data_IF_972637783431
#
_entry.id   IF_972637783431
#
_cell.length_a   1.000
_cell.length_b   1.000
_cell.length_c   1.000
_cell.angle_alpha   90.00
_cell.angle_beta   90.00
_cell.angle_gamma   90.00
#
_symmetry.space_group_name_H-M   'P 1'
#
loop_
_entity.id
_entity.type
_entity.pdbx_description
1 polymer ?
#
# COMPACT_ATOMS: atom_id res chain seq x y z
N UNK A 1 -9.13 -31.55 -2.69
CA UNK A 1 -8.55 -30.29 -3.13
C UNK A 1 -9.80 -29.89 -3.27
N UNK A 2 -10.25 -28.51 -2.81
CA UNK A 2 -11.30 -27.97 -2.99
C UNK A 2 -10.82 -26.61 -3.82
N UNK A 3 -11.38 -26.15 -5.32
CA UNK A 3 -11.00 -25.17 -5.42
C UNK A 3 -12.14 -24.37 -5.00
N UNK A 4 -11.69 -22.83 -4.56
CA UNK A 4 -12.33 -21.71 -4.15
C UNK A 4 -12.26 -21.08 -5.56
N UNK A 5 -13.37 -20.47 -6.57
CA UNK A 5 -13.62 -19.81 -7.79
C UNK A 5 -14.21 -18.54 -6.37
N UNK A 6 -13.19 -17.32 -6.34
CA UNK A 6 -13.57 -16.38 -6.36
C UNK A 6 -13.63 -15.25 -6.80
N UNK A 7 -15.51 -15.10 -6.76
CA UNK A 7 -16.24 -13.89 -7.26
C UNK A 7 -15.96 -12.43 -6.57
N UNK A 8 -16.09 -11.59 -6.92
CA UNK A 8 -15.63 -10.35 -6.14
C UNK A 8 -17.36 -10.36 -5.10
N UNK A 9 -15.93 -10.58 -3.65
CA UNK A 9 -16.49 -10.68 -2.26
C UNK A 9 -16.29 -8.68 -2.24
N UNK A 10 -17.67 -8.58 -1.78
CA UNK A 10 -18.11 -7.36 -0.95
C UNK A 10 -17.99 -8.01 0.29
N UNK A 11 -16.54 -7.36 1.24
CA UNK A 11 -15.87 -7.51 2.59
C UNK A 11 -17.00 -7.31 3.67
N UNK A 12 -17.42 -8.13 4.51
CA UNK A 12 -18.24 -7.96 5.47
C UNK A 12 -17.32 -8.58 6.70
N UNK A 13 -17.04 -7.81 8.20
CA UNK A 13 -16.62 -8.56 9.02
C UNK A 13 -15.64 -9.62 9.28
N UNK A 14 -15.90 -10.92 8.79
CA UNK A 14 -15.00 -12.47 8.30
C UNK A 14 -13.83 -11.89 7.59
N UNK A 15 -13.64 -10.37 6.49
CA UNK A 15 -12.64 -9.76 5.81
C UNK A 15 -11.20 -9.45 6.85
N UNK A 16 -11.79 -9.15 7.76
CA UNK A 16 -10.28 -8.68 8.84
C UNK A 16 -9.54 -9.78 9.11
N UNK A 17 -9.94 -10.98 8.98
CA UNK A 17 -9.40 -11.67 9.66
C UNK A 17 -8.11 -12.43 8.05
N UNK A 18 -9.05 -12.92 7.36
CA UNK A 18 -8.23 -12.76 5.64
C UNK A 18 -7.42 -11.93 5.11
N UNK A 19 -7.82 -10.25 5.38
CA UNK A 19 -7.28 -9.31 4.92
C UNK A 19 -5.82 -9.67 5.88
N UNK A 20 -5.78 -9.91 6.72
CA UNK A 20 -4.53 -9.41 7.96
C UNK A 20 -3.42 -11.03 7.16
N UNK A 21 -4.12 -11.62 6.74
CA UNK A 21 -3.04 -13.01 6.65
C UNK A 21 -2.78 -12.60 5.07
N UNK A 22 -3.42 -12.27 3.93
CA UNK A 22 -2.89 -11.92 2.90
C UNK A 22 -2.42 -10.38 2.84
N UNK A 23 -3.15 -9.31 3.21
CA UNK A 23 -2.03 -8.10 2.80
C UNK A 23 -1.57 -7.47 4.42
N UNK A 24 -1.72 -8.35 5.57
CA UNK A 24 -1.31 -7.40 6.52
C UNK A 24 -2.42 -6.66 7.43
N UNK A 25 -1.31 -5.76 7.82
CA UNK A 25 -2.53 -4.51 9.09
C UNK A 25 -2.48 -3.10 8.25
N UNK A 26 -3.69 -2.51 8.16
CA UNK A 26 -3.51 -0.88 7.81
C UNK A 26 -3.47 0.09 8.76
N UNK A 27 -2.91 1.18 8.65
CA UNK A 27 -2.06 1.79 9.60
C UNK A 27 -2.89 3.38 9.68
N UNK A 28 -3.24 3.84 10.83
CA UNK A 28 -3.63 5.35 10.04
C UNK A 28 -2.29 5.85 10.81
N UNK A 29 -1.84 7.66 9.70
CA UNK A 29 -1.11 8.15 9.82
C UNK A 29 -0.40 8.36 11.32
N UNK A 30 -1.09 8.94 12.22
CA UNK A 30 -0.67 9.21 13.48
C UNK A 30 0.20 7.92 14.37
N UNK A 31 -0.18 6.40 13.80
CA UNK A 31 0.95 5.52 14.29
C UNK A 31 2.48 5.05 13.28
N UNK A 32 2.57 5.89 12.20
CA UNK A 32 3.58 6.00 11.50
C UNK A 32 4.37 7.48 12.17
N UNK A 33 3.73 8.20 12.53
CA UNK A 33 4.03 9.73 13.29
C UNK A 33 4.28 9.18 14.83
N UNK A 34 3.94 8.40 15.40
CA UNK A 34 4.24 8.06 16.49
C UNK A 34 6.11 7.58 16.97
N UNK A 35 6.20 8.02 18.32
CA UNK A 35 7.57 8.51 18.63
C UNK A 35 7.62 6.79 18.99
N UNK A 36 7.37 5.62 19.16
CA UNK A 36 7.07 4.56 19.24
C UNK A 36 7.78 3.74 18.23
N UNK A 37 8.00 4.44 16.89
CA UNK A 37 7.81 3.37 15.68
C UNK A 37 7.29 2.53 15.59
N UNK A 38 6.95 2.22 13.68
CA UNK A 38 6.29 1.10 13.88
C UNK A 38 7.50 -0.15 13.01
N UNK A 39 8.57 1.00 12.40
CA UNK A 39 9.80 -0.28 12.35
C UNK A 39 10.70 -0.25 13.27
N UNK A 40 11.40 -1.32 13.31
CA UNK A 40 12.64 -2.15 13.96
C UNK A 40 13.89 -0.95 13.89
N UNK A 41 14.63 -1.01 14.83
CA UNK A 41 15.88 -0.43 14.83
C UNK A 41 17.14 -0.49 13.49
N UNK A 42 16.93 1.09 12.77
CA UNK A 42 17.75 0.89 11.76
C UNK A 42 16.71 0.87 10.61
N UNK A 43 15.43 0.89 10.65
CA UNK A 43 14.70 0.87 9.73
C UNK A 43 13.55 1.83 9.82
N UNK A 44 13.09 2.76 9.06
CA UNK A 44 11.90 3.75 9.32
C UNK A 44 10.97 3.80 7.60
N UNK A 45 9.66 4.21 8.13
CA UNK A 45 8.86 4.38 7.09
C UNK A 45 9.11 5.42 6.79
N UNK A 46 9.08 4.81 4.91
CA UNK A 46 10.23 5.89 3.80
C UNK A 46 9.61 7.23 3.81
N UNK A 47 9.91 8.59 3.38
CA UNK A 47 9.92 9.28 3.73
C UNK A 47 9.19 9.70 1.75
N UNK A 48 8.49 10.78 1.62
CA UNK A 48 8.19 11.35 0.10
C UNK A 48 9.20 11.26 -0.58
N UNK A 49 10.16 12.09 -0.30
CA UNK A 49 11.54 11.86 -1.37
C UNK A 49 12.21 10.61 -2.27
N UNK A 50 12.37 9.78 -0.46
CA UNK A 50 12.90 7.97 -0.85
C UNK A 50 11.80 7.39 -1.53
N UNK A 51 10.41 7.42 -1.77
CA UNK A 51 9.57 7.14 -2.57
C UNK A 51 9.50 7.82 -3.97
N UNK A 52 10.07 8.87 -4.04
CA UNK A 52 10.27 9.67 -5.67
C UNK A 52 11.36 9.16 -5.61
N UNK A 53 12.25 8.71 -5.14
CA UNK A 53 13.86 7.96 -5.51
C UNK A 53 13.20 6.78 -6.12
N UNK A 54 12.69 5.60 -5.08
CA UNK A 54 12.47 4.09 -5.85
C UNK A 54 11.41 4.24 -7.66
N UNK A 55 10.31 5.46 -7.42
CA UNK A 55 10.07 6.04 -8.73
C UNK A 55 10.92 6.08 -9.68
N UNK A 56 12.05 6.87 -9.61
CA UNK A 56 12.30 7.54 -10.77
C UNK A 56 13.47 6.39 -11.16
N UNK A 57 14.21 5.44 -10.02
CA UNK A 57 14.89 4.54 -10.16
C UNK A 57 14.56 3.40 -11.14
N UNK A 58 13.09 3.30 -11.61
CA UNK A 58 12.20 2.09 -11.99
C UNK A 58 11.72 2.94 -13.36
N UNK A 59 12.02 4.05 -13.38
CA UNK A 59 11.45 4.66 -15.13
C UNK A 59 11.03 5.57 -15.53
N UNK A 60 10.30 6.31 -14.21
CA UNK A 60 9.65 6.93 -13.53
C UNK A 60 8.33 6.96 -12.99
N UNK A 61 7.25 7.44 -12.72
CA UNK A 61 5.83 7.05 -11.92
C UNK A 61 4.79 6.58 -12.72
N UNK A 62 4.78 6.62 -14.46
CA UNK A 62 4.14 6.59 -15.61
C UNK A 62 4.22 4.98 -15.56
N UNK A 63 5.56 4.22 -15.13
CA UNK A 63 5.78 2.66 -15.33
C UNK A 63 6.00 2.41 -14.39
N UNK A 64 6.73 2.45 -13.18
CA UNK A 64 6.90 1.98 -12.06
C UNK A 64 5.95 1.24 -11.33
N UNK A 65 4.49 1.71 -11.55
CA UNK A 65 4.12 1.01 -10.91
C UNK A 65 3.41 -0.90 -11.30
N UNK A 66 3.26 -0.71 -12.20
CA UNK A 66 3.23 -2.49 -12.90
C UNK A 66 4.57 -3.04 -12.77
N UNK A 67 5.79 -2.55 -12.00
CA UNK A 67 7.50 -2.66 -11.95
C UNK A 67 6.57 -3.26 -10.46
N UNK A 68 6.12 -2.91 -9.72
CA UNK A 68 6.07 -2.68 -8.24
C UNK A 68 4.90 -3.57 -7.67
N UNK A 69 3.57 -4.17 -8.40
CA UNK A 69 3.18 -4.85 -8.21
C UNK A 69 3.14 -6.24 -8.19
N UNK A 70 2.76 -7.06 -7.67
CA UNK A 70 2.78 -8.42 -7.15
C UNK A 70 2.35 -9.02 -8.33
N UNK A 71 2.63 -9.98 -8.68
CA UNK A 71 2.38 -10.55 -9.99
C UNK A 71 1.57 -11.99 -9.84
N UNK A 72 0.63 -11.70 -8.76
CA UNK A 72 -1.02 -12.15 -8.08
C UNK A 72 -1.49 -11.40 -7.01
N UNK A 73 -3.01 -11.52 -7.03
CA UNK A 73 -3.73 -10.94 -6.32
C UNK A 73 -4.50 -9.47 -6.52
N UNK A 74 -4.21 -9.12 -8.20
CA UNK A 74 -4.72 -8.09 -8.49
C UNK A 74 -6.32 -8.61 -9.42
N UNK A 75 -7.05 -7.63 -9.44
CA UNK A 75 -8.25 -7.76 -9.90
C UNK A 75 -8.60 -8.54 -11.38
N UNK A 76 -9.20 -9.80 -11.79
CA UNK A 76 -8.67 -9.59 -13.51
C UNK A 76 -7.95 -10.40 -13.46
N UNK A 77 -6.71 -11.25 -13.03
CA UNK A 77 -5.40 -11.00 -12.89
C UNK A 77 -4.28 -9.86 -13.72
N UNK A 78 -4.86 -8.42 -13.49
CA UNK A 78 -4.02 -7.87 -14.22
C UNK A 78 -2.84 -7.61 -13.07
N UNK A 79 -2.05 -8.15 -13.09
CA UNK A 79 -1.19 -7.94 -12.16
C UNK A 79 0.25 -7.40 -12.82
N UNK A 80 1.37 -7.19 -12.06
CA UNK A 80 2.40 -6.27 -11.96
C UNK A 80 3.42 -7.59 -12.40
N UNK A 81 4.30 -7.27 -12.74
CA UNK A 81 5.75 -8.23 -13.08
C UNK A 81 6.46 -8.58 -11.82
N UNK A 82 6.47 -7.42 -10.98
CA UNK A 82 7.30 -7.20 -9.61
C UNK A 82 9.06 -7.68 -9.57
N UNK A 83 9.31 -6.56 -10.95
CA UNK A 83 10.75 -6.74 -11.86
C UNK A 83 11.58 -5.82 -10.02
N UNK A 84 11.06 -4.83 -9.46
CA UNK A 84 11.48 -4.08 -8.65
C UNK A 84 11.47 -4.74 -7.64
N UNK A 85 11.12 -5.90 -6.98
CA UNK A 85 11.36 -6.59 -5.83
C UNK A 85 9.80 -6.38 -4.50
N UNK A 86 9.54 -4.88 -4.96
CA UNK A 86 8.95 -4.21 -4.51
C UNK A 86 7.80 -4.67 -3.22
N UNK A 87 6.85 -5.84 -4.00
CA UNK A 87 5.99 -7.26 -4.35
C UNK A 87 4.87 -5.87 -3.50
N UNK A 88 4.39 -5.62 -4.08
CA UNK A 88 3.03 -4.06 -3.97
C UNK A 88 1.41 -5.10 -3.83
N UNK A 89 0.79 -5.30 -2.87
CA UNK A 89 -0.29 -5.99 -2.59
C UNK A 89 -1.63 -5.00 -2.75
N UNK A 90 -2.55 -5.85 -3.37
CA UNK A 90 -4.08 -4.86 -3.31
C UNK A 90 -4.66 -5.07 -2.41
N UNK A 91 -3.57 -4.61 -1.35
CA UNK A 91 -4.55 -4.64 0.10
C UNK A 91 -5.74 -3.95 0.11
N UNK A 92 -6.23 -2.70 -0.37
CA UNK A 92 -6.87 -1.16 -0.09
C UNK A 92 -6.13 -0.60 0.92
N UNK A 93 -7.43 -0.17 1.36
CA UNK A 93 -7.82 0.86 2.43
C UNK A 93 -8.46 0.62 3.38
N UNK A 94 -8.65 1.51 4.81
CA UNK A 94 -9.66 1.90 5.74
C UNK A 94 -10.06 3.40 5.52
N UNK A 95 -11.29 3.14 4.85
CA UNK A 95 -12.07 4.56 4.53
C UNK A 95 -11.68 5.82 6.06
N UNK A 96 -11.54 6.93 6.46
CA UNK A 96 -11.26 7.38 7.81
C UNK A 96 -12.88 8.22 7.99
N UNK A 97 -14.07 7.61 7.17
CA UNK A 97 -14.71 8.45 7.22
C UNK A 97 -16.08 7.30 8.10
N UNK A 98 -15.96 6.30 7.55
CA UNK A 98 -17.04 5.33 7.99
C UNK A 98 -16.01 4.17 8.19
N UNK A 99 -14.74 3.94 8.67
CA UNK A 99 -14.03 2.94 9.02
C UNK A 99 -14.10 1.65 8.19
N UNK A 100 -14.54 1.48 6.94
CA UNK A 100 -14.78 0.71 6.27
C UNK A 100 -13.49 -0.01 4.98
N UNK A 101 -13.53 -0.95 5.28
CA UNK A 101 -11.94 -1.26 4.00
C UNK A 101 -12.79 -1.97 2.56
N UNK A 102 -12.15 -0.68 2.13
CA UNK A 102 -12.12 -0.39 0.52
C UNK A 102 -11.13 -1.12 -0.26
N UNK A 103 -11.66 -1.26 -1.46
CA UNK A 103 -10.06 -1.49 -3.00
C UNK A 103 -9.41 -2.55 -2.79
N UNK A 104 -9.71 -3.62 -1.57
CA UNK A 104 -9.07 -4.85 -1.68
C UNK A 104 -9.08 -5.41 -2.94
N UNK A 105 -8.06 -5.99 -3.78
CA UNK A 105 -7.80 -6.68 -4.96
C UNK A 105 -7.81 -5.95 -6.02
N UNK A 106 -8.32 -4.99 -5.83
CA UNK A 106 -7.95 -3.61 -6.75
C UNK A 106 -6.85 -2.61 -7.01
N UNK A 107 -6.59 -1.78 -5.75
CA UNK A 107 -5.63 -1.38 -5.35
C UNK A 107 -4.98 -1.64 -4.12
N UNK A 108 -3.44 -0.83 -3.56
CA UNK A 108 -2.77 -1.10 -3.20
C UNK A 108 -2.46 0.95 -2.36
N UNK A 109 -2.24 0.51 -0.99
CA UNK A 109 -2.16 2.54 -0.77
C UNK A 109 -1.00 2.53 0.28
N UNK A 110 -0.01 2.70 0.46
CA UNK A 110 1.18 2.87 1.37
C UNK A 110 1.46 4.38 2.04
N UNK A 111 1.56 4.38 3.16
CA UNK A 111 1.74 5.57 3.90
C UNK A 111 3.39 5.94 3.77
N UNK A 112 3.86 7.39 3.73
CA UNK A 112 4.76 8.20 3.47
C UNK A 112 4.48 8.62 5.22
N UNK A 113 6.33 9.00 5.75
CA UNK A 113 6.45 9.06 6.66
C UNK A 113 6.36 10.97 6.78
N UNK A 114 6.43 11.39 5.25
CA UNK A 114 6.24 13.01 5.17
C UNK A 114 4.50 13.15 5.32
N UNK A 115 4.61 14.43 6.21
CA UNK A 115 3.56 15.44 6.42
C UNK A 115 3.24 16.30 5.07
N UNK A 116 2.40 16.79 4.97
CA UNK A 116 1.66 17.71 3.92
C UNK A 116 0.26 18.29 4.77
N UNK A 117 0.44 19.44 4.88
CA UNK A 117 -0.23 20.58 6.02
C UNK A 117 -0.88 19.59 7.26
N UNK A 118 -2.17 19.70 6.91
CA UNK A 118 -3.25 18.46 8.05
C UNK A 118 -2.99 17.28 7.34
N UNK A 119 -2.46 16.75 6.39
CA UNK A 119 -2.45 15.03 5.67
C UNK A 119 -1.30 14.47 5.51
N UNK A 120 -0.91 13.89 4.88
CA UNK A 120 0.06 13.44 4.50
C UNK A 120 -0.04 12.48 3.54
N UNK A 121 1.25 12.42 2.63
CA UNK A 121 1.69 12.08 1.80
C UNK A 121 1.70 10.48 1.73
N UNK A 122 0.82 9.68 0.59
CA UNK A 122 0.71 8.20 0.54
C UNK A 122 1.48 8.02 -1.18
N UNK A 123 1.74 6.64 -1.03
CA UNK A 123 1.69 6.11 -2.91
C UNK A 123 0.31 4.76 -3.00
N UNK A 124 -0.05 5.27 -3.96
CA UNK A 124 -0.98 4.27 -4.31
C UNK A 124 -0.68 3.49 -5.65
N UNK A 125 -1.28 2.19 -5.97
CA UNK A 125 -0.80 1.01 -6.87
C UNK A 125 -2.36 0.89 -7.22
N UNK A 126 -2.99 0.51 -8.65
CA UNK A 126 -4.21 0.51 -8.92
C UNK A 126 -3.68 -0.31 -10.41
N UNK A 127 -5.32 -1.62 -10.27
CA UNK A 127 -5.39 -2.62 -11.54
C UNK A 127 -5.37 -1.98 -12.69
N UNK A 128 -5.76 -0.73 -13.24
CA UNK A 128 -6.05 -0.80 -14.30
C UNK A 128 -4.75 0.75 -14.69
N UNK A 129 -3.89 0.61 -13.78
CA UNK A 129 -2.62 1.43 -14.37
C UNK A 129 -1.05 1.02 -13.66
N UNK A 130 -0.88 1.28 -15.23
CA UNK A 130 1.03 0.82 -14.62
C UNK A 130 1.62 2.27 -13.82
N UNK A 131 1.00 3.26 -13.76
CA UNK A 131 1.86 4.60 -12.71
C UNK A 131 1.19 4.13 -11.43
N UNK A 132 2.47 4.72 -10.42
CA UNK A 132 2.74 4.99 -8.75
C UNK A 132 1.67 6.62 -8.74
N UNK A 133 0.84 6.44 -8.36
CA UNK A 133 -0.21 7.48 -7.83
C UNK A 133 0.47 8.22 -6.60
N UNK A 134 0.76 9.94 -6.28
CA UNK A 134 0.77 10.16 -5.02
C UNK A 134 0.24 11.45 -4.94
N UNK A 135 -0.34 11.28 -3.79
CA UNK A 135 -1.50 11.96 -3.15
C UNK A 135 -1.31 12.35 -1.93
N UNK A 136 -2.19 13.05 -0.97
CA UNK A 136 -2.24 13.03 0.34
C UNK A 136 -3.82 13.10 0.64
N UNK A 137 -3.32 12.50 2.15
CA UNK A 137 -5.14 11.98 2.40
C UNK A 137 -5.00 12.49 3.80
N UNK A 138 -5.94 12.11 4.38
CA UNK A 138 -6.34 12.47 5.67
C UNK A 138 -5.35 11.45 6.85
N UNK A 139 -5.38 11.80 7.48
CA UNK A 139 -4.08 11.08 8.56
C UNK A 139 -5.17 9.92 9.44
N UNK A 140 -6.63 9.99 9.51
CA UNK A 140 -7.24 9.10 9.96
C UNK A 140 -7.52 7.67 9.21
N UNK A 141 -6.97 8.03 7.62
CA UNK A 141 -7.31 6.75 6.52
C UNK A 141 -6.56 5.75 7.26
N UNK A 142 -7.08 4.06 7.25
CA UNK A 142 -6.06 3.22 7.21
C UNK A 142 -5.11 3.12 5.63
N UNK A 143 -3.64 3.17 5.55
CA UNK A 143 -2.89 2.33 4.66
C UNK A 143 -2.10 1.46 4.95
N UNK A 144 -1.51 0.43 4.03
CA UNK A 144 -0.16 0.19 4.44
C UNK A 144 1.13 0.40 4.85
N UNK A 145 1.92 -0.05 5.60
CA UNK A 145 3.16 0.63 5.89
C UNK A 145 4.03 -0.18 5.13
N UNK A 146 5.22 0.36 4.94
CA UNK A 146 6.59 -0.42 4.60
C UNK A 146 8.09 0.35 5.42
N UNK A 147 8.32 -0.76 5.89
CA UNK A 147 10.02 -0.31 6.36
C UNK A 147 11.05 -0.52 5.37
N UNK A 148 11.83 0.21 5.33
CA UNK A 148 13.22 0.63 4.57
C UNK A 148 14.23 0.40 5.72
N UNK A 149 15.46 0.30 5.15
CA UNK A 149 16.49 -0.13 6.18
C UNK A 149 17.10 1.40 5.97
N UNK A 150 17.67 2.33 7.27
CA UNK A 150 18.75 3.26 6.71
C UNK A 150 20.18 3.10 6.15
N UNK A 151 20.78 3.92 5.56
CA UNK A 151 21.96 4.12 5.15
C UNK A 151 22.58 4.07 5.86
N UNK A 152 23.77 3.33 6.12
CA UNK A 152 24.87 3.17 6.70
C UNK A 152 25.93 4.35 7.10
#
# INVERSE_FOLDING_TARGET
>A
MSGHKKGPAKCKASCSAWSLIEYGRLYNWYAVDDARGLCPSGWHVPTDGEWTVLTDLLGGASVAGGQMETTYGWYKGDNGTNSSGFSGLPGGFRSYVDGIFYGAGNNGNWWSSSPNGSSAWFRGLDYLSESVGRASGNLRYGFSVRCVRDAE
#
